data_IF_066512478696
#
_entry.id   IF_066512478696
#
_cell.length_a   1.000
_cell.length_b   1.000
_cell.length_c   1.000
_cell.angle_alpha   90.00
_cell.angle_beta   90.00
_cell.angle_gamma   90.00
#
_symmetry.space_group_name_H-M   'P 1'
#
loop_
_entity.id
_entity.type
_entity.pdbx_description
1 polymer ?
#
# COMPACT_ATOMS: atom_id res chain seq x y z
N UNK A 1 31.42 11.65 -8.14
CA UNK A 1 30.18 12.28 -8.31
C UNK A 1 29.59 13.38 -9.41
N UNK A 2 29.94 14.54 -9.46
CA UNK A 2 30.05 15.86 -9.95
C UNK A 2 30.26 15.63 -11.53
N UNK A 3 31.26 14.99 -11.41
CA UNK A 3 31.45 14.74 -13.28
C UNK A 3 30.93 13.86 -14.17
N UNK A 4 30.18 12.69 -13.30
CA UNK A 4 29.10 12.09 -14.25
C UNK A 4 27.57 12.72 -14.00
N UNK A 5 27.52 13.89 -13.48
CA UNK A 5 26.47 14.63 -13.81
C UNK A 5 26.33 15.59 -14.91
N UNK A 6 27.46 16.05 -15.17
CA UNK A 6 27.53 16.93 -16.18
C UNK A 6 28.00 16.01 -17.40
N UNK A 7 28.34 15.05 -17.87
CA UNK A 7 28.17 14.14 -18.96
C UNK A 7 26.66 14.33 -19.72
N UNK A 8 25.46 13.71 -18.53
CA UNK A 8 24.89 12.99 -18.70
C UNK A 8 23.73 14.29 -18.63
N UNK A 9 23.49 15.21 -19.09
CA UNK A 9 23.17 16.70 -19.01
C UNK A 9 22.64 15.94 -20.86
N UNK A 10 23.33 16.19 -21.39
CA UNK A 10 23.75 15.89 -22.56
C UNK A 10 23.09 14.58 -23.50
N UNK A 11 23.03 13.59 -22.72
CA UNK A 11 22.79 12.45 -22.45
C UNK A 11 21.53 11.83 -22.49
N UNK A 12 21.04 12.69 -21.78
CA UNK A 12 19.35 12.39 -21.14
C UNK A 12 18.32 12.75 -22.63
N UNK A 13 18.52 13.69 -22.93
CA UNK A 13 17.70 13.89 -23.90
C UNK A 13 18.27 13.05 -25.37
N UNK A 14 19.10 12.31 -25.42
CA UNK A 14 19.54 11.22 -26.16
C UNK A 14 19.13 9.72 -26.01
N UNK A 15 18.90 9.60 -24.22
CA UNK A 15 18.30 8.38 -23.59
C UNK A 15 16.85 8.61 -24.12
N UNK A 16 16.30 9.67 -23.62
CA UNK A 16 14.80 9.42 -24.05
C UNK A 16 14.51 8.98 -25.57
N UNK A 17 15.04 9.58 -26.44
CA UNK A 17 14.98 9.66 -27.91
C UNK A 17 15.47 8.27 -28.24
N UNK A 18 16.38 7.42 -27.49
CA UNK A 18 16.07 6.09 -28.11
C UNK A 18 15.20 4.89 -27.43
N UNK A 19 14.90 5.07 -25.94
CA UNK A 19 13.93 4.86 -25.34
C UNK A 19 12.32 5.05 -26.49
N UNK A 20 11.98 5.85 -26.85
CA UNK A 20 10.85 6.36 -27.71
C UNK A 20 10.92 5.57 -29.43
N UNK A 21 12.64 5.17 -29.86
CA UNK A 21 12.68 4.79 -30.56
C UNK A 21 12.23 3.21 -30.46
N UNK A 22 12.76 2.52 -29.41
CA UNK A 22 12.75 1.25 -28.91
C UNK A 22 11.14 1.05 -28.94
N UNK A 23 10.70 1.93 -28.10
CA UNK A 23 9.05 2.09 -28.11
C UNK A 23 7.93 1.63 -29.53
N UNK A 24 8.30 2.49 -30.76
CA UNK A 24 8.29 2.91 -31.78
C UNK A 24 8.15 1.23 -32.55
N UNK A 25 9.83 0.68 -32.41
CA UNK A 25 9.57 -0.51 -33.23
C UNK A 25 9.27 -1.41 -32.60
N UNK A 26 9.17 -1.55 -31.19
CA UNK A 26 7.99 -2.70 -30.62
C UNK A 26 6.77 -2.29 -31.31
N UNK A 27 5.69 -1.45 -31.05
CA UNK A 27 4.63 -0.99 -31.27
C UNK A 27 4.38 -1.82 -33.04
N UNK A 28 5.22 -1.71 -33.57
CA UNK A 28 4.90 -1.82 -35.35
C UNK A 28 5.01 -3.74 -35.39
N UNK A 29 5.55 -4.21 -33.84
CA UNK A 29 5.54 -5.64 -34.24
C UNK A 29 4.71 -6.28 -33.34
N UNK A 30 3.61 -5.02 -32.52
CA UNK A 30 2.97 -5.64 -31.48
C UNK A 30 1.27 -5.25 -31.63
N UNK A 31 1.64 -4.55 -33.56
CA UNK A 31 0.45 -4.59 -34.33
C UNK A 31 -0.20 -6.19 -35.28
N UNK A 32 0.20 -7.13 -34.78
CA UNK A 32 -0.16 -8.26 -35.08
C UNK A 32 -1.60 -8.95 -34.60
N UNK A 33 -2.48 -8.93 -35.48
CA UNK A 33 -3.81 -9.44 -34.34
C UNK A 33 -3.94 -10.75 -34.06
N UNK A 34 -3.27 -11.56 -34.00
CA UNK A 34 -2.65 -13.08 -33.63
C UNK A 34 -2.39 -12.57 -31.82
N UNK A 35 -1.74 -11.52 -31.97
CA UNK A 35 -1.27 -10.88 -30.31
C UNK A 35 -2.07 -9.56 -29.67
N UNK A 36 -3.54 -9.69 -30.34
CA UNK A 36 -4.44 -8.99 -29.82
C UNK A 36 -4.97 -9.75 -28.13
N UNK A 37 -4.34 -9.11 -27.06
CA UNK A 37 -4.17 -10.03 -25.84
C UNK A 37 -5.34 -8.78 -25.40
N UNK A 38 -6.15 -8.90 -24.44
CA UNK A 38 -7.25 -8.09 -23.64
C UNK A 38 -6.28 -7.32 -22.58
N UNK A 39 -6.52 -6.36 -21.78
CA UNK A 39 -6.19 -5.63 -20.80
C UNK A 39 -5.54 -5.83 -19.90
N UNK A 40 -4.19 -5.31 -19.54
CA UNK A 40 -3.83 -4.24 -20.27
C UNK A 40 -2.80 -5.02 -21.35
N UNK A 41 -3.06 -3.92 -22.63
CA UNK A 41 -2.83 -4.17 -24.23
C UNK A 41 -1.17 -3.62 -24.19
N UNK A 42 -0.09 -3.84 -24.91
CA UNK A 42 1.03 -3.31 -25.31
C UNK A 42 0.51 -2.46 -26.51
N UNK A 43 -0.40 -2.85 -27.23
CA UNK A 43 -0.62 -1.62 -28.34
C UNK A 43 -0.98 -0.37 -27.74
N UNK A 44 -1.60 -0.19 -26.76
CA UNK A 44 -2.10 0.68 -26.39
C UNK A 44 -0.94 1.45 -25.32
N UNK A 45 -0.47 0.82 -24.71
CA UNK A 45 0.77 1.11 -23.77
C UNK A 45 1.96 2.04 -24.34
N UNK A 46 2.52 1.24 -25.17
CA UNK A 46 3.67 2.14 -25.84
C UNK A 46 3.45 3.22 -26.58
N UNK A 47 2.38 3.42 -27.74
CA UNK A 47 2.51 4.59 -27.80
C UNK A 47 2.47 5.74 -26.60
N UNK A 48 1.56 5.27 -25.35
CA UNK A 48 1.30 6.22 -24.56
C UNK A 48 2.71 6.70 -23.98
N UNK A 49 3.10 5.50 -23.35
CA UNK A 49 4.61 6.09 -23.05
C UNK A 49 5.53 6.56 -23.70
N UNK A 50 5.61 6.37 -25.14
CA UNK A 50 6.32 7.36 -25.84
C UNK A 50 5.60 8.76 -26.19
N UNK A 51 4.69 9.15 -25.79
CA UNK A 51 3.79 9.94 -26.06
C UNK A 51 4.55 11.22 -24.36
N UNK A 52 4.10 10.38 -23.64
CA UNK A 52 4.57 10.89 -22.21
C UNK A 52 6.13 11.01 -22.00
N UNK A 53 7.00 10.55 -22.90
CA UNK A 53 8.16 10.80 -22.99
C UNK A 53 8.42 11.62 -23.61
N UNK A 54 8.04 12.48 -24.84
CA UNK A 54 8.18 12.99 -25.57
C UNK A 54 7.68 14.52 -24.90
N UNK A 55 7.03 14.67 -23.71
CA UNK A 55 6.42 15.58 -22.96
C UNK A 55 7.52 15.76 -22.10
N UNK A 56 7.76 14.94 -21.50
CA UNK A 56 9.24 14.86 -20.35
C UNK A 56 10.14 15.38 -21.01
N UNK A 57 10.60 15.42 -22.43
CA UNK A 57 11.62 15.91 -23.02
C UNK A 57 11.50 17.24 -23.12
N UNK A 58 9.97 18.00 -23.53
CA UNK A 58 10.19 18.86 -24.10
C UNK A 58 10.04 19.57 -22.60
N UNK A 59 9.33 19.55 -21.54
CA UNK A 59 9.79 20.33 -20.41
C UNK A 59 10.32 20.15 -19.76
N UNK A 60 11.58 19.40 -19.46
CA UNK A 60 12.99 19.41 -19.26
C UNK A 60 14.02 20.18 -20.01
N UNK A 61 13.49 20.49 -21.28
CA UNK A 61 14.29 21.31 -22.35
C UNK A 61 13.71 22.51 -21.87
N UNK A 62 12.84 23.01 -21.19
CA UNK A 62 12.12 24.40 -21.23
C UNK A 62 12.46 24.72 -20.18
N UNK A 63 12.78 24.22 -18.70
CA UNK A 63 13.11 24.43 -17.48
C UNK A 63 14.47 24.86 -16.80
N UNK A 64 15.24 24.73 -17.75
CA UNK A 64 17.04 24.73 -17.64
C UNK A 64 17.33 23.82 -16.23
N UNK A 65 18.77 24.12 -16.27
CA UNK A 65 19.55 23.06 -15.40
C UNK A 65 19.11 23.67 -13.93
N UNK A 66 18.32 23.15 -13.24
CA UNK A 66 18.05 23.42 -12.08
C UNK A 66 18.90 22.14 -10.93
N UNK A 67 19.78 21.95 -10.35
CA UNK A 67 20.39 21.09 -9.31
C UNK A 67 19.25 20.09 -8.77
N UNK A 68 19.20 18.97 -8.81
CA UNK A 68 18.29 18.15 -8.57
C UNK A 68 19.50 17.13 -7.42
N UNK A 69 18.73 17.18 -6.28
CA UNK A 69 19.27 15.91 -5.32
C UNK A 69 19.51 14.43 -5.87
N UNK A 70 19.78 13.82 -4.89
CA UNK A 70 19.90 12.05 -5.63
C UNK A 70 18.44 12.18 -4.90
N UNK A 71 17.97 10.84 -5.61
CA UNK A 71 16.73 10.16 -5.47
C UNK A 71 15.42 11.67 -6.16
N UNK A 72 15.73 12.30 -6.92
CA UNK A 72 15.30 13.21 -8.14
C UNK A 72 14.73 12.82 -9.35
N UNK A 73 14.00 14.18 -9.94
CA UNK A 73 13.46 13.33 -11.04
C UNK A 73 15.05 12.76 -11.93
N UNK A 74 16.03 12.82 -11.84
CA UNK A 74 16.94 12.47 -12.49
C UNK A 74 17.43 11.03 -12.14
N UNK A 75 17.97 10.92 -11.14
CA UNK A 75 18.03 9.54 -10.25
C UNK A 75 16.61 8.73 -11.04
N UNK A 76 15.75 9.10 -11.02
CA UNK A 76 14.51 8.56 -11.43
C UNK A 76 14.01 8.06 -12.86
N UNK A 77 14.64 9.12 -13.71
CA UNK A 77 14.64 9.15 -15.37
C UNK A 77 15.51 7.70 -15.45
N UNK A 78 17.00 8.03 -15.03
CA UNK A 78 17.82 6.89 -15.49
C UNK A 78 17.84 5.99 -15.01
N UNK A 79 17.18 5.16 -14.09
CA UNK A 79 16.91 4.16 -13.55
C UNK A 79 15.36 3.46 -14.26
N UNK A 80 14.35 4.36 -14.67
CA UNK A 80 13.10 4.02 -15.68
C UNK A 80 13.96 3.96 -16.93
N UNK A 81 14.64 5.06 -17.38
CA UNK A 81 15.02 4.71 -19.09
C UNK A 81 16.11 3.23 -19.24
N UNK A 82 16.65 2.93 -18.46
CA UNK A 82 17.75 1.77 -18.03
C UNK A 82 16.43 0.57 -17.98
N UNK A 83 15.69 0.58 -17.39
CA UNK A 83 14.22 -0.47 -17.00
C UNK A 83 13.84 -0.41 -18.43
N UNK A 84 13.33 0.40 -19.62
CA UNK A 84 12.00 0.49 -20.31
C UNK A 84 12.85 -0.04 -21.45
N UNK A 85 14.07 -0.10 -21.30
CA UNK A 85 15.17 -0.63 -22.52
C UNK A 85 15.46 -1.79 -21.69
N UNK A 86 15.07 -2.61 -20.86
CA UNK A 86 15.33 -3.98 -20.56
C UNK A 86 14.16 -4.72 -20.54
N UNK A 87 13.25 -3.93 -20.19
CA UNK A 87 11.35 -4.79 -20.52
C UNK A 87 11.44 -4.65 -21.92
N UNK A 88 11.93 -4.00 -23.13
CA UNK A 88 11.58 -3.67 -24.21
C UNK A 88 12.55 -4.87 -24.86
N UNK A 89 13.60 -5.28 -24.76
CA UNK A 89 14.26 -6.22 -24.96
C UNK A 89 13.07 -7.68 -24.76
N UNK A 90 13.00 -8.01 -23.66
CA UNK A 90 11.99 -8.98 -23.28
C UNK A 90 11.00 -9.25 -24.20
N UNK A 91 10.36 -8.02 -23.92
CA UNK A 91 9.01 -7.73 -25.58
C UNK A 91 9.83 -8.32 -26.81
N UNK A 92 10.96 -7.54 -27.27
CA UNK A 92 11.60 -8.14 -28.98
C UNK A 92 12.02 -9.79 -28.14
N UNK A 93 12.17 -10.31 -27.63
CA UNK A 93 12.64 -11.55 -27.45
C UNK A 93 11.76 -12.79 -27.50
N UNK A 94 10.35 -12.68 -27.11
CA UNK A 94 9.33 -13.21 -26.82
C UNK A 94 8.79 -12.89 -28.36
N UNK A 95 8.60 -12.00 -29.14
CA UNK A 95 7.72 -11.33 -30.16
C UNK A 95 8.72 -12.34 -31.57
N UNK A 96 7.52 -12.83 -32.32
CA UNK A 96 7.88 -13.67 -33.78
C UNK A 96 8.96 -12.44 -34.57
N UNK A 97 10.04 -12.79 -35.19
CA UNK A 97 11.05 -12.34 -35.73
C UNK A 97 9.97 -12.14 -37.11
N UNK A 98 10.06 -10.76 -38.04
CA UNK A 98 9.10 -10.35 -38.76
C UNK A 98 9.64 -11.72 -40.04
N UNK A 99 8.85 -12.23 -40.43
CA UNK A 99 8.96 -12.84 -41.53
C UNK A 99 9.27 -14.06 -41.73
N UNK A 100 8.50 -14.96 -40.51
CA UNK A 100 8.77 -16.73 -40.21
C UNK A 100 7.61 -16.89 -40.72
N UNK A 101 7.02 -17.34 -41.61
CA UNK A 101 5.50 -17.94 -41.52
C UNK A 101 6.36 -19.15 -41.43
N UNK A 102 6.30 -20.02 -39.88
CA UNK A 102 6.08 -21.10 -39.43
C UNK A 102 4.78 -21.64 -39.08
N UNK A 103 4.85 -22.62 -40.36
CA UNK A 103 3.30 -22.84 -40.61
C UNK A 103 2.67 -24.03 -39.37
N UNK A 104 3.07 -23.56 -38.28
CA UNK A 104 2.83 -24.94 -37.03
C UNK A 104 3.02 -24.18 -35.79
N UNK A 105 2.66 -22.98 -35.56
CA UNK A 105 2.55 -22.31 -34.02
C UNK A 105 1.13 -22.58 -33.94
N UNK A 106 0.14 -23.77 -34.12
CA UNK A 106 -0.72 -23.92 -34.08
C UNK A 106 -0.49 -24.81 -32.49
N UNK A 107 -0.99 -24.52 -31.65
CA UNK A 107 -1.62 -25.73 -30.47
C UNK A 107 -0.70 -26.46 -29.63
N UNK A 108 0.54 -25.81 -28.80
CA UNK A 108 1.47 -26.25 -27.95
C UNK A 108 1.17 -25.65 -26.79
N UNK A 109 1.33 -26.33 -25.63
CA UNK A 109 1.77 -25.86 -24.49
C UNK A 109 2.83 -24.45 -24.28
N UNK A 110 3.48 -24.40 -25.05
CA UNK A 110 4.45 -23.38 -24.82
C UNK A 110 3.60 -21.92 -25.38
N UNK A 111 2.61 -21.96 -26.34
CA UNK A 111 1.68 -21.31 -26.56
C UNK A 111 1.33 -20.59 -25.14
N UNK A 112 0.81 -20.89 -24.60
CA UNK A 112 0.49 -20.49 -23.23
C UNK A 112 1.36 -19.87 -22.16
N UNK A 113 2.87 -20.84 -22.12
CA UNK A 113 3.66 -19.97 -21.49
C UNK A 113 4.17 -18.41 -21.78
N UNK A 114 4.31 -18.25 -23.24
CA UNK A 114 4.73 -17.31 -23.84
C UNK A 114 3.78 -16.26 -24.01
N UNK A 115 2.26 -16.45 -23.98
CA UNK A 115 1.18 -15.83 -23.79
C UNK A 115 0.90 -14.97 -22.22
N UNK A 116 1.60 -16.09 -21.51
CA UNK A 116 1.78 -15.66 -20.12
C UNK A 116 2.69 -14.72 -19.73
N UNK A 117 3.81 -14.96 -20.14
CA UNK A 117 5.25 -13.73 -20.02
C UNK A 117 4.75 -12.21 -20.66
N UNK A 118 3.82 -12.63 -21.59
CA UNK A 118 3.14 -11.68 -22.53
C UNK A 118 2.53 -10.26 -21.49
N UNK A 119 1.75 -11.12 -20.88
CA UNK A 119 0.40 -10.55 -20.02
C UNK A 119 1.47 -10.09 -19.08
N UNK A 120 2.42 -10.56 -18.26
CA UNK A 120 3.04 -10.11 -17.33
C UNK A 120 3.82 -8.89 -17.80
N UNK A 121 4.51 -9.10 -18.73
CA UNK A 121 5.11 -7.38 -19.64
C UNK A 121 4.10 -6.75 -19.32
N UNK A 122 3.02 -6.93 -20.25
CA UNK A 122 2.26 -5.90 -20.35
C UNK A 122 1.33 -5.23 -18.92
N UNK A 123 1.34 -5.69 -18.19
CA UNK A 123 1.26 -5.64 -16.52
C UNK A 123 2.11 -4.47 -16.22
N UNK A 124 3.40 -5.07 -16.21
CA UNK A 124 4.74 -4.04 -15.70
C UNK A 124 4.91 -3.08 -17.07
N UNK A 125 4.51 -2.78 -17.98
CA UNK A 125 4.39 -1.62 -18.92
C UNK A 125 3.36 -0.61 -18.76
N UNK A 126 2.74 -1.66 -17.82
CA UNK A 126 1.06 -0.64 -17.38
C UNK A 126 1.78 0.13 -16.21
N UNK A 127 2.48 -0.68 -15.00
CA UNK A 127 2.70 0.06 -14.49
C UNK A 127 3.97 1.21 -14.41
N UNK A 128 4.58 0.96 -15.09
CA UNK A 128 5.78 1.65 -15.84
C UNK A 128 5.15 2.97 -16.25
N UNK A 129 3.84 3.07 -17.29
CA UNK A 129 3.42 3.94 -17.53
C UNK A 129 2.70 4.49 -16.87
N UNK A 130 1.81 4.50 -15.46
CA UNK A 130 1.42 4.99 -14.85
C UNK A 130 2.09 5.48 -13.90
N UNK A 131 3.31 5.06 -12.96
CA UNK A 131 4.65 5.55 -12.51
C UNK A 131 4.83 6.77 -13.24
N UNK A 132 5.36 6.87 -14.26
CA UNK A 132 5.68 8.04 -15.34
C UNK A 132 4.59 8.93 -15.13
N UNK A 133 3.61 8.64 -15.41
CA UNK A 133 2.47 9.59 -15.32
C UNK A 133 2.17 10.40 -14.23
N UNK A 134 2.41 9.40 -13.36
CA UNK A 134 2.27 10.05 -11.45
C UNK A 134 2.99 10.99 -11.15
N UNK A 135 4.34 10.45 -11.30
CA UNK A 135 6.04 11.29 -11.07
C UNK A 135 6.17 12.58 -12.14
N UNK A 136 5.56 12.47 -13.31
CA UNK A 136 5.68 13.52 -14.40
C UNK A 136 4.36 14.09 -15.25
N UNK A 137 3.12 14.74 -14.23
CA UNK A 137 1.78 14.88 -14.84
C UNK A 137 2.26 15.57 -16.29
N UNK A 138 1.94 16.15 -16.90
CA UNK A 138 1.92 16.34 -18.45
C UNK A 138 4.03 16.67 -18.38
N UNK A 139 4.71 15.49 -18.40
CA UNK A 139 5.99 15.86 -18.78
C UNK A 139 6.58 16.87 -17.34
N UNK A 140 5.48 17.24 -16.45
CA UNK A 140 6.23 18.43 -15.87
C UNK A 140 7.01 17.76 -14.41
N UNK A 141 7.71 17.12 -13.84
CA UNK A 141 8.20 16.46 -12.43
C UNK A 141 7.65 16.96 -11.41
N UNK A 142 6.54 16.25 -10.85
CA UNK A 142 6.21 16.72 -9.20
C UNK A 142 6.09 15.32 -7.88
N UNK A 143 7.46 14.48 -8.84
CA UNK A 143 7.81 13.26 -7.29
C UNK A 143 7.98 14.13 -5.61
N UNK A 144 8.99 15.44 -5.62
CA UNK A 144 8.94 15.72 -4.24
C UNK A 144 7.84 16.47 -3.83
N UNK A 145 6.88 16.46 -4.59
CA UNK A 145 5.64 16.81 -4.09
C UNK A 145 4.63 15.93 -3.77
N UNK A 146 4.88 14.48 -4.09
CA UNK A 146 3.93 13.72 -4.05
C UNK A 146 3.47 13.63 -3.04
N UNK A 147 2.05 13.21 -2.95
CA UNK A 147 1.09 13.00 -1.73
C UNK A 147 0.81 11.55 -1.30
N UNK A 148 1.48 10.56 -0.58
CA UNK A 148 0.80 9.18 -0.31
C UNK A 148 -0.57 9.51 0.04
N UNK A 149 -1.58 8.23 -0.15
CA UNK A 149 -2.72 8.22 0.17
C UNK A 149 -2.99 7.93 1.70
N UNK A 150 -2.36 7.03 2.37
CA UNK A 150 -1.86 7.23 3.46
C UNK A 150 -1.75 7.75 4.63
N UNK A 151 -1.75 8.91 5.51
CA UNK A 151 -0.64 9.78 6.21
C UNK A 151 -0.30 8.99 6.90
N UNK A 152 0.01 7.50 7.61
CA UNK A 152 1.25 7.30 8.32
C UNK A 152 1.75 6.59 7.50
N UNK A 153 1.95 6.72 5.89
CA UNK A 153 2.56 5.94 5.08
C UNK A 153 3.41 7.48 4.77
N UNK A 154 3.09 7.81 4.38
CA UNK A 154 3.22 9.45 3.83
C UNK A 154 4.27 10.42 4.96
N UNK A 155 4.09 10.17 6.39
CA UNK A 155 4.57 10.57 7.54
C UNK A 155 6.17 9.88 7.47
N UNK A 156 6.34 8.65 7.14
CA UNK A 156 7.38 7.56 7.10
C UNK A 156 7.94 8.07 5.58
N UNK A 157 7.56 8.47 4.96
CA UNK A 157 8.52 8.53 3.28
C UNK A 157 9.04 9.89 4.04
N UNK A 158 8.35 10.82 4.11
CA UNK A 158 8.66 12.34 4.47
C UNK A 158 10.09 11.90 5.29
N UNK A 159 9.84 11.01 6.69
CA UNK A 159 10.79 11.56 7.45
C UNK A 159 11.91 10.69 6.91
N UNK A 160 12.16 9.59 6.55
CA UNK A 160 13.14 9.05 6.38
C UNK A 160 13.55 9.20 4.62
N UNK A 161 12.99 9.56 3.59
CA UNK A 161 13.44 9.30 2.22
C UNK A 161 13.28 10.40 2.08
N UNK A 162 12.69 11.86 2.71
CA UNK A 162 13.04 12.93 2.56
C UNK A 162 12.04 13.48 1.31
N UNK A 163 12.65 14.02 0.57
CA UNK A 163 11.68 14.77 -0.94
C UNK A 163 11.97 13.62 -2.31
N UNK A 164 12.80 12.64 -1.71
CA UNK A 164 13.34 11.48 -3.04
C UNK A 164 12.15 11.01 -3.12
N UNK A 165 11.89 10.34 -4.85
CA UNK A 165 10.66 9.69 -5.03
C UNK A 165 10.85 8.14 -5.96
N UNK A 166 12.75 7.70 -5.68
CA UNK A 166 12.47 6.67 -5.57
C UNK A 166 14.00 6.45 -5.22
N UNK A 167 14.23 5.03 -4.44
CA UNK A 167 15.34 4.17 -3.46
C UNK A 167 15.35 2.90 -4.52
N UNK A 168 16.85 2.59 -4.02
CA UNK A 168 17.58 1.19 -3.91
C UNK A 168 17.03 0.67 -3.43
N UNK A 169 16.53 -0.45 -3.58
CA UNK A 169 15.65 -2.14 -2.54
C UNK A 169 16.16 -2.07 -1.21
N UNK A 170 17.64 -2.29 -1.46
CA UNK A 170 18.36 -2.19 -0.54
C UNK A 170 18.30 -1.30 1.07
N UNK A 171 18.73 -0.10 0.34
CA UNK A 171 18.46 1.31 1.71
C UNK A 171 16.58 1.00 1.77
N UNK A 172 15.47 1.08 0.69
CA UNK A 172 14.74 1.30 1.22
C UNK A 172 13.98 0.05 2.02
N UNK A 173 14.34 -1.45 2.10
CA UNK A 173 13.97 -2.31 2.87
C UNK A 173 14.73 -2.35 4.25
N UNK A 174 15.89 -1.14 4.82
CA UNK A 174 16.32 -0.91 5.81
C UNK A 174 15.80 -0.56 6.31
N UNK A 175 15.00 0.81 5.55
CA UNK A 175 14.59 1.81 6.02
C UNK A 175 13.29 1.37 6.53
N UNK A 176 12.26 0.57 5.98
CA UNK A 176 10.95 0.06 6.26
C UNK A 176 11.51 -1.07 7.88
N UNK A 177 12.40 -1.74 8.16
CA UNK A 177 12.59 -2.43 9.21
C UNK A 177 12.93 -1.58 10.34
N UNK A 178 12.82 -0.46 10.23
CA UNK A 178 12.77 0.57 11.07
C UNK A 178 11.44 0.24 11.79
N UNK A 179 10.17 0.27 11.04
CA UNK A 179 9.04 0.22 11.56
C UNK A 179 8.33 -1.07 11.51
N UNK A 180 8.81 -1.85 10.23
CA UNK A 180 8.11 -3.21 9.88
C UNK A 180 9.25 -3.97 9.89
N UNK A 181 9.61 -4.66 10.90
CA UNK A 181 10.52 -5.86 10.50
C UNK A 181 10.15 -6.81 9.21
N UNK A 182 11.31 -7.23 9.34
CA UNK A 182 11.29 -7.72 7.68
C UNK A 182 11.99 -9.45 7.95
N UNK A 183 11.73 -10.40 7.89
CA UNK A 183 12.83 -11.73 7.98
C UNK A 183 13.45 -11.96 6.88
N UNK A 184 14.48 -11.55 6.93
CA UNK A 184 15.92 -11.62 6.10
C UNK A 184 15.19 -13.38 5.04
N UNK A 185 15.46 -13.51 3.58
CA UNK A 185 15.75 -14.31 3.23
C UNK A 185 14.08 -14.39 1.80
N UNK A 186 13.48 -15.95 1.97
CA UNK A 186 12.66 -15.53 1.03
C UNK A 186 11.38 -14.74 1.18
N UNK A 187 10.74 -14.59 2.70
CA UNK A 187 9.83 -13.39 3.02
C UNK A 187 10.44 -11.87 2.67
N UNK A 188 11.46 -11.48 2.73
CA UNK A 188 12.30 -10.41 1.92
C UNK A 188 12.26 -10.32 0.12
N UNK A 189 12.05 -11.65 0.12
CA UNK A 189 12.29 -11.40 -2.06
C UNK A 189 11.10 -11.35 -2.15
N UNK A 190 10.07 -11.87 -1.22
CA UNK A 190 8.53 -12.18 -1.65
C UNK A 190 7.95 -10.59 -1.65
N UNK A 191 8.66 -10.11 -0.40
CA UNK A 191 8.14 -8.68 -0.36
C UNK A 191 8.51 -7.47 -1.65
N UNK A 192 9.65 -7.78 -1.70
CA UNK A 192 10.35 -6.98 -2.86
C UNK A 192 9.96 -7.00 -4.11
N UNK A 193 9.32 -8.61 -4.49
CA UNK A 193 8.72 -9.13 -5.56
C UNK A 193 7.12 -8.33 -5.91
N UNK A 194 6.16 -7.77 -4.73
CA UNK A 194 5.22 -7.39 -4.23
C UNK A 194 4.99 -5.84 -4.62
N UNK A 195 6.21 -5.15 -3.79
CA UNK A 195 6.44 -3.87 -4.08
C UNK A 195 7.29 -3.42 -5.44
N UNK A 196 7.99 -4.00 -5.73
CA UNK A 196 8.49 -3.42 -7.02
C UNK A 196 7.64 -3.93 -8.16
N UNK A 197 6.91 -3.07 -8.34
CA UNK A 197 5.62 -3.39 -9.61
C UNK A 197 6.60 -3.24 -10.63
N UNK A 198 7.18 -2.65 -11.06
CA UNK A 198 7.94 -2.33 -12.32
C UNK A 198 9.73 -3.32 -12.62
N UNK A 199 9.65 -4.23 -11.76
CA UNK A 199 11.06 -4.79 -11.87
C UNK A 199 12.09 -3.98 -11.76
N UNK A 200 12.07 -2.81 -11.34
CA UNK A 200 13.34 -2.85 -11.63
C UNK A 200 14.76 -2.39 -10.65
N UNK A 201 14.51 -3.26 -9.63
CA UNK A 201 15.24 -3.33 -8.35
C UNK A 201 15.31 -1.92 -7.44
N UNK A 202 14.47 -0.94 -7.69
CA UNK A 202 14.00 0.44 -6.84
C UNK A 202 12.48 0.40 -6.40
N UNK A 203 12.50 1.20 -5.04
CA UNK A 203 10.63 1.36 -5.33
C UNK A 203 10.87 3.00 -5.18
N UNK A 204 9.79 3.17 -6.00
CA UNK A 204 9.12 4.71 -6.15
C UNK A 204 8.25 5.35 -4.79
N UNK A 205 8.28 6.35 -4.51
CA UNK A 205 7.00 6.64 -3.81
C UNK A 205 5.76 6.65 -4.52
N UNK A 206 5.79 6.43 -5.50
CA UNK A 206 4.35 6.14 -6.14
C UNK A 206 4.09 4.40 -6.26
N UNK A 207 4.87 3.46 -6.62
CA UNK A 207 5.12 1.89 -5.96
C UNK A 207 4.34 1.75 -4.53
N UNK A 208 5.09 2.62 -3.48
CA UNK A 208 5.11 2.40 -1.91
C UNK A 208 3.32 2.95 -1.41
N UNK A 209 2.98 3.96 -2.63
CA UNK A 209 1.53 4.81 -2.47
C UNK A 209 1.09 3.47 -2.56
N UNK A 210 0.69 2.42 -3.26
CA UNK A 210 0.24 1.58 -4.22
C UNK A 210 0.26 0.41 -3.42
N UNK A 211 1.37 -0.22 -2.81
CA UNK A 211 1.49 -1.34 -1.53
C UNK A 211 0.54 -0.74 0.06
N UNK A 212 1.09 0.41 0.28
CA UNK A 212 0.42 0.89 1.47
C UNK A 212 -1.22 1.43 1.51
N UNK A 213 -1.98 1.35 -0.06
CA UNK A 213 -3.38 1.51 -0.13
C UNK A 213 -3.61 0.03 0.18
N UNK A 214 -3.04 -1.23 -0.92
CA UNK A 214 -3.23 -2.35 -1.17
C UNK A 214 -3.30 -3.02 0.41
N UNK A 215 -2.26 -3.12 1.30
CA UNK A 215 -2.40 -3.55 2.54
C UNK A 215 -2.54 -3.12 3.58
N UNK A 216 -3.27 -2.03 3.89
CA UNK A 216 -3.91 -1.25 4.71
C UNK A 216 -3.94 -1.76 6.01
N UNK A 217 -4.35 -1.61 7.54
CA UNK A 217 -4.07 -0.21 7.89
C UNK A 217 -2.84 0.12 7.90
N UNK A 218 -1.92 0.85 8.01
CA UNK A 218 -0.13 0.63 8.47
C UNK A 218 0.62 0.29 9.34
N UNK A 219 -0.18 0.10 10.79
CA UNK A 219 0.35 -0.85 11.65
C UNK A 219 0.81 -2.08 11.66
N UNK A 220 -0.23 -2.76 11.19
CA UNK A 220 -0.46 -4.21 10.24
C UNK A 220 -0.06 -4.95 9.21
N UNK A 221 0.71 -3.27 8.03
CA UNK A 221 1.21 -4.03 6.81
C UNK A 221 1.75 -4.81 6.62
N UNK A 222 2.94 -5.36 6.98
CA UNK A 222 3.56 -6.34 6.56
C UNK A 222 2.51 -7.61 7.15
N UNK A 223 1.91 -7.96 8.27
CA UNK A 223 1.14 -8.63 8.77
C UNK A 223 -0.17 -9.04 7.78
N UNK A 224 -1.01 -8.11 7.28
CA UNK A 224 -2.09 -8.02 6.14
C UNK A 224 -1.40 -8.15 4.88
N UNK A 225 -0.05 -7.97 4.07
CA UNK A 225 0.56 -8.22 3.17
C UNK A 225 0.55 -9.92 2.87
N UNK A 226 1.08 -10.14 4.22
CA UNK A 226 1.92 -11.88 4.81
C UNK A 226 -0.37 -12.46 4.86
N UNK A 227 -1.04 -12.43 4.95
CA UNK A 227 -1.71 -12.98 4.92
C UNK A 227 -3.18 -12.88 4.11
N UNK A 228 -2.93 -11.91 3.48
CA UNK A 228 -3.49 -11.15 2.15
C UNK A 228 -2.99 -12.23 0.65
N UNK A 229 -1.70 -11.50 0.75
CA UNK A 229 -0.93 -12.08 -0.90
C UNK A 229 -0.07 -13.46 -0.70
N UNK A 230 0.66 -13.25 0.41
CA UNK A 230 1.50 -14.74 0.66
C UNK A 230 0.99 -16.03 1.10
N UNK A 231 -0.02 -15.77 2.01
CA UNK A 231 -0.40 -16.87 2.67
C UNK A 231 -2.31 -17.45 1.93
N UNK A 232 -2.90 -16.38 1.47
CA UNK A 232 -4.36 -16.20 0.91
C UNK A 232 -4.35 -17.17 -0.29
N UNK A 233 -5.25 -18.10 -0.50
CA UNK A 233 -4.88 -19.16 -1.92
C UNK A 233 -5.93 -18.56 -2.91
N UNK A 234 -6.43 -17.52 -2.59
CA UNK A 234 -7.37 -16.61 -3.61
C UNK A 234 -6.31 -15.58 -4.30
N UNK A 235 -5.18 -15.23 -3.88
CA UNK A 235 -4.57 -14.07 -4.20
C UNK A 235 -3.62 -14.92 -5.16
N UNK A 236 -3.56 -14.14 -6.58
CA UNK A 236 -3.14 -14.42 -7.74
C UNK A 236 -2.08 -13.15 -8.42
N UNK A 237 -0.84 -13.03 -7.92
CA UNK A 237 0.11 -12.27 -8.47
C UNK A 237 -0.39 -12.63 -9.85
N UNK A 238 0.33 -10.74 -10.58
CA UNK A 238 0.17 -10.58 -12.00
C UNK A 238 -0.54 -11.55 -13.01
N UNK A 239 -2.23 -11.48 -12.65
CA UNK A 239 -3.27 -11.81 -13.18
C UNK A 239 -3.65 -10.62 -14.09
N UNK A 240 -4.39 -10.79 -15.19
CA UNK A 240 -4.90 -9.55 -16.06
C UNK A 240 -6.84 -9.97 -15.63
N UNK A 241 -7.51 -9.19 -16.14
CA UNK A 241 -9.14 -9.52 -15.91
C UNK A 241 -8.90 -10.68 -16.66
N UNK A 242 -8.69 -10.87 -17.97
CA UNK A 242 -8.97 -11.77 -19.15
C UNK A 242 -8.84 -13.31 -18.70
N UNK A 243 -7.26 -13.28 -17.59
CA UNK A 243 -7.16 -14.28 -16.70
C UNK A 243 -7.72 -15.31 -15.84
N UNK A 244 -8.18 -14.06 -15.24
CA UNK A 244 -9.38 -13.99 -14.21
C UNK A 244 -10.32 -14.60 -14.98
N UNK A 245 -10.90 -14.21 -15.66
CA UNK A 245 -12.20 -15.10 -16.17
C UNK A 245 -11.95 -16.28 -16.51
N UNK A 246 -10.61 -16.18 -17.74
CA UNK A 246 -10.29 -17.97 -17.75
C UNK A 246 -10.55 -19.20 -16.90
N UNK A 247 -9.60 -18.40 -15.82
CA UNK A 247 -9.57 -19.21 -14.56
C UNK A 247 -10.94 -19.87 -13.72
N UNK A 248 -11.51 -18.87 -13.71
CA UNK A 248 -13.18 -18.87 -12.65
C UNK A 248 -14.49 -19.75 -13.93
N UNK A 249 -13.49 -19.65 -14.94
CA UNK A 249 -14.32 -20.60 -16.18
C UNK A 249 -14.51 -22.11 -16.06
N UNK A 250 -13.42 -22.29 -15.42
CA UNK A 250 -13.55 -23.83 -15.16
C UNK A 250 -14.16 -24.41 -13.13
N UNK A 251 -14.67 -22.87 -12.41
CA UNK A 251 -15.61 -22.84 -11.66
C UNK A 251 -17.11 -22.54 -11.76
N UNK A 252 -17.11 -22.12 -13.33
CA UNK A 252 -18.51 -21.48 -13.27
C UNK A 252 -19.79 -22.19 -12.93
N UNK A 253 -19.57 -23.46 -12.58
CA UNK A 253 -20.61 -24.28 -11.75
C UNK A 253 -20.88 -24.59 -10.36
N UNK A 254 -19.66 -23.88 -9.40
CA UNK A 254 -19.70 -23.41 -8.69
C UNK A 254 -19.53 -22.04 -7.94
N UNK A 255 -20.91 -21.42 -7.70
CA UNK A 255 -21.03 -19.86 -7.16
C UNK A 255 -20.39 -19.72 -5.78
N UNK A 256 -20.17 -18.94 -5.68
CA UNK A 256 -18.92 -18.72 -4.45
C UNK A 256 -17.76 -19.06 -4.52
N UNK A 257 -17.09 -19.94 -5.82
CA UNK A 257 -15.89 -19.86 -5.92
C UNK A 257 -14.42 -19.16 -5.22
N UNK A 258 -15.18 -17.72 -5.56
CA UNK A 258 -14.19 -16.46 -4.96
C UNK A 258 -14.10 -16.73 -3.37
N UNK A 259 -15.08 -17.11 -2.39
CA UNK A 259 -14.90 -17.65 -1.04
C UNK A 259 -14.01 -18.52 -1.06
N UNK A 260 -13.46 -19.62 -1.75
CA UNK A 260 -13.55 -20.73 -1.87
C UNK A 260 -12.04 -20.85 -2.81
N UNK A 261 -10.81 -20.12 -2.31
CA UNK A 261 -9.69 -20.05 -3.58
C UNK A 261 -9.06 -21.35 -3.58
N UNK A 262 -8.80 -22.00 -4.70
CA UNK A 262 -8.31 -23.19 -5.48
C UNK A 262 -9.38 -24.58 -4.87
N UNK A 263 -10.72 -24.34 -5.19
CA UNK A 263 -11.62 -24.95 -5.05
C UNK A 263 -11.69 -25.99 -3.42
N UNK A 264 -11.33 -25.27 -2.54
CA UNK A 264 -11.26 -25.83 -1.25
C UNK A 264 -12.27 -25.47 -0.61
N UNK A 265 -13.09 -26.56 -0.17
CA UNK A 265 -14.50 -26.15 1.14
C UNK A 265 -14.43 -24.94 2.31
N UNK A 266 -13.12 -24.20 2.19
CA UNK A 266 -12.85 -23.33 3.03
C UNK A 266 -12.40 -21.90 3.36
N UNK A 267 -12.70 -20.76 3.59
CA UNK A 267 -11.91 -19.62 3.50
C UNK A 267 -10.87 -19.82 4.25
N UNK A 268 -9.97 -19.01 4.32
CA UNK A 268 -8.93 -18.60 5.23
C UNK A 268 -9.59 -17.97 5.80
N UNK A 269 -9.68 -17.94 7.69
CA UNK A 269 -10.32 -16.91 8.59
C UNK A 269 -9.74 -15.92 8.42
N UNK A 270 -9.95 -14.60 8.36
CA UNK A 270 -9.24 -13.03 8.58
C UNK A 270 -9.93 -12.35 9.44
N UNK A 271 -10.44 -12.99 10.39
CA UNK A 271 -10.72 -12.35 11.54
C UNK A 271 -9.62 -11.58 12.53
N UNK A 272 -8.34 -12.71 12.38
CA UNK A 272 -7.24 -12.26 12.63
C UNK A 272 -6.67 -11.12 12.12
N UNK A 273 -7.30 -10.74 10.78
CA UNK A 273 -7.15 -8.76 10.51
C UNK A 273 -7.83 -8.02 11.23
N UNK A 274 -8.63 -8.69 11.86
CA UNK A 274 -9.50 -7.34 12.53
C UNK A 274 -9.10 -7.29 14.24
N UNK A 275 -8.22 -8.78 14.79
CA UNK A 275 -7.59 -8.65 15.63
C UNK A 275 -6.36 -7.94 15.68
N UNK A 276 -6.34 -6.71 15.57
CA UNK A 276 -5.40 -5.72 16.16
C UNK A 276 -4.83 -5.96 17.60
N UNK A 277 -4.40 -6.88 18.06
CA UNK A 277 -4.17 -7.14 19.31
C UNK A 277 -4.72 -5.77 20.09
N UNK A 278 -5.76 -6.11 20.91
CA UNK A 278 -5.92 -5.20 21.49
C UNK A 278 -4.92 -5.00 22.56
N UNK A 279 -4.18 -4.21 22.43
CA UNK A 279 -3.05 -3.21 23.37
C UNK A 279 -3.76 -2.72 24.20
N UNK A 280 -4.02 -3.49 25.53
CA UNK A 280 -5.02 -3.53 26.52
C UNK A 280 -5.12 -2.06 26.53
N UNK A 281 -6.07 -1.09 26.60
CA UNK A 281 -6.20 0.45 26.60
C UNK A 281 -6.36 0.62 27.95
N UNK A 282 -5.26 1.47 28.05
CA UNK A 282 -4.84 1.87 29.75
C UNK A 282 -6.08 3.23 29.81
N UNK A 283 -7.03 3.24 30.48
CA UNK A 283 -7.99 4.08 30.47
C UNK A 283 -7.21 5.27 31.51
N UNK A 284 -7.06 6.46 31.74
CA UNK A 284 -6.08 7.43 32.40
C UNK A 284 -7.22 8.47 32.94
N UNK A 285 -7.49 8.36 34.33
CA UNK A 285 -8.16 9.47 34.83
C UNK A 285 -8.42 10.81 34.56
N UNK A 286 -9.24 11.47 34.54
CA UNK A 286 -8.92 12.97 34.34
C UNK A 286 -8.05 13.89 35.44
N UNK A 287 -8.07 13.09 36.62
CA UNK A 287 -7.55 13.30 37.67
C UNK A 287 -6.02 13.30 37.65
N UNK A 288 -5.60 12.27 37.70
CA UNK A 288 -4.53 12.17 37.18
C UNK A 288 -3.86 13.01 35.74
N UNK A 289 -4.47 13.09 34.27
CA UNK A 289 -4.28 14.04 33.42
C UNK A 289 -4.09 15.46 34.12
N UNK A 290 -4.78 15.62 35.11
CA UNK A 290 -4.82 16.93 35.54
C UNK A 290 -3.22 17.49 36.77
N UNK A 291 -3.09 16.03 37.01
CA UNK A 291 -1.67 16.16 37.94
C UNK A 291 -0.58 16.12 37.20
N UNK A 292 -0.64 15.64 36.12
CA UNK A 292 1.01 15.27 35.12
C UNK A 292 0.94 16.48 34.45
N UNK A 293 0.15 17.19 33.88
CA UNK A 293 -0.22 18.55 33.04
C UNK A 293 0.21 19.71 34.01
N UNK A 294 0.16 19.92 35.67
CA UNK A 294 0.56 20.64 36.38
C UNK A 294 2.00 20.46 36.72
N UNK A 295 2.57 19.59 36.16
CA UNK A 295 3.80 18.86 36.55
C UNK A 295 5.11 19.20 35.28
N UNK A 296 4.45 19.38 34.24
CA UNK A 296 4.90 19.63 32.65
C UNK A 296 5.33 18.49 32.27
N UNK A 297 4.58 17.41 32.52
CA UNK A 297 4.90 15.93 31.82
C UNK A 297 3.54 15.50 31.25
N UNK A 298 3.62 14.09 30.39
CA UNK A 298 2.35 13.98 30.12
C UNK A 298 2.04 11.83 30.61
N UNK A 299 1.03 11.97 30.44
CA UNK A 299 0.93 10.02 30.77
C UNK A 299 1.45 9.49 30.37
N UNK A 300 1.29 9.97 28.88
CA UNK A 300 1.45 8.70 27.61
C UNK A 300 3.33 8.62 27.25
N UNK A 301 4.20 9.63 27.77
CA UNK A 301 5.65 8.97 27.66
C UNK A 301 5.68 8.18 28.88
N UNK A 302 7.18 7.79 28.87
CA UNK A 302 7.69 6.86 29.56
C UNK A 302 8.85 7.67 30.32
N UNK A 303 8.84 6.91 31.85
CA UNK A 303 9.42 8.33 32.72
C UNK A 303 10.99 7.44 32.85
N UNK A 304 11.27 6.74 32.24
CA UNK A 304 12.69 6.66 31.46
C UNK A 304 13.60 7.47 30.76
N UNK A 305 13.26 7.52 29.81
CA UNK A 305 13.36 8.29 28.25
C UNK A 305 13.04 9.88 28.47
N UNK A 306 11.41 9.66 29.17
CA UNK A 306 10.74 10.70 28.74
C UNK A 306 10.59 11.30 27.12
N UNK A 307 10.89 10.66 26.24
CA UNK A 307 11.05 10.80 24.89
C UNK A 307 9.82 9.65 23.84
N UNK A 308 9.72 8.29 24.30
CA UNK A 308 8.75 7.14 24.29
C UNK A 308 7.43 7.19 24.81
N UNK A 309 6.34 7.02 23.51
CA UNK A 309 5.71 6.74 24.53
C UNK A 309 5.41 5.21 25.60
N UNK A 310 4.39 5.03 26.35
CA UNK A 310 4.71 3.66 27.09
C UNK A 310 3.65 2.79 26.39
N UNK A 311 4.18 1.52 26.11
CA UNK A 311 3.70 0.61 24.33
C UNK A 311 4.14 -0.85 25.41
N UNK A 312 4.53 -0.60 26.95
CA UNK A 312 4.26 -2.35 27.75
C UNK A 312 4.23 -2.03 28.97
N UNK A 313 3.15 -3.20 29.72
CA UNK A 313 3.32 -3.22 31.18
C UNK A 313 3.62 -4.74 31.53
N UNK A 314 4.54 -4.58 32.05
CA UNK A 314 5.15 -5.29 33.18
C UNK A 314 4.39 -6.52 33.73
N UNK A 315 4.29 -7.78 34.02
CA UNK A 315 3.88 -8.77 34.90
C UNK A 315 4.91 -8.74 36.41
N UNK A 316 4.44 -9.40 37.41
CA UNK A 316 2.61 -9.06 38.39
C UNK A 316 2.87 -7.71 38.24
N UNK A 317 3.83 -6.98 38.80
CA UNK A 317 3.78 -5.46 39.05
C UNK A 317 3.28 -4.37 38.63
N UNK A 318 2.58 -4.47 36.84
CA UNK A 318 1.47 -3.49 36.22
C UNK A 318 2.72 -1.98 35.57
N UNK A 319 3.84 -2.44 35.98
CA UNK A 319 4.49 -0.72 35.61
C UNK A 319 4.60 -0.83 34.23
N UNK A 320 4.52 0.29 34.08
CA UNK A 320 4.45 0.95 32.25
C UNK A 320 5.26 1.68 31.87
N UNK A 321 6.23 1.35 30.75
CA UNK A 321 7.20 1.77 30.45
C UNK A 321 7.52 1.66 28.58
N UNK A 322 8.17 1.93 27.72
CA UNK A 322 8.55 1.95 26.69
C UNK A 322 9.24 0.61 26.59
N UNK A 323 9.20 -0.13 25.40
CA UNK A 323 9.82 -1.43 24.82
C UNK A 323 11.48 -1.25 25.24
N UNK A 324 11.48 0.08 24.51
CA UNK A 324 13.06 0.19 24.14
C UNK A 324 13.75 0.16 25.70
N UNK A 325 13.37 1.15 26.72
CA UNK A 325 13.90 1.60 28.05
C UNK A 325 13.74 -0.29 28.73
N UNK A 326 12.83 -1.37 28.60
CA UNK A 326 12.48 -2.25 29.08
C UNK A 326 13.45 -3.12 28.50
N UNK A 327 13.67 -3.28 27.05
CA UNK A 327 15.12 -4.29 26.46
C UNK A 327 16.45 -3.56 27.30
N UNK A 328 16.68 -2.72 26.76
CA UNK A 328 17.72 -1.87 27.40
C UNK A 328 18.30 -2.54 28.69
N UNK A 329 17.16 -2.34 29.57
CA UNK A 329 17.06 -2.68 31.02
C UNK A 329 17.71 -4.16 30.89
N UNK A 330 16.98 -4.89 30.72
CA UNK A 330 17.18 -6.17 30.87
C UNK A 330 18.22 -6.93 30.04
N UNK A 331 18.68 -6.10 29.30
CA UNK A 331 20.58 -6.86 28.20
C UNK A 331 21.78 -6.37 29.47
N UNK A 332 21.35 -5.12 30.68
CA UNK A 332 22.41 -5.34 31.56
C UNK A 332 22.23 -6.45 32.79
N UNK A 333 21.84 -7.34 32.54
CA UNK A 333 21.38 -8.82 33.04
C UNK A 333 20.28 -9.03 34.36
N UNK A 334 19.64 -8.11 34.12
CA UNK A 334 18.98 -7.43 35.50
C UNK A 334 16.96 -7.90 34.85
N UNK A 335 16.67 -9.27 35.26
CA UNK A 335 15.11 -9.74 35.09
C UNK A 335 14.30 -9.22 36.07
N UNK A 336 14.47 -7.53 36.62
CA UNK A 336 14.00 -7.39 37.43
C UNK A 336 13.09 -5.99 36.79
N UNK A 337 12.11 -5.70 37.41
CA UNK A 337 11.13 -4.40 37.23
C UNK A 337 12.53 -2.65 37.13
N UNK A 338 12.45 -2.08 36.34
CA UNK A 338 13.23 -1.13 36.51
C UNK A 338 12.76 0.55 37.84
N UNK A 339 11.25 0.11 38.34
CA UNK A 339 10.68 0.83 39.15
C UNK A 339 10.81 0.30 40.36
N UNK A 340 10.07 -1.11 40.39
CA UNK A 340 10.14 -1.64 41.73
C UNK A 340 10.92 -3.35 42.13
N UNK A 341 11.77 -3.47 41.03
CA UNK A 341 13.17 -4.38 41.27
C UNK A 341 12.13 -5.96 41.28
N UNK A 342 10.86 -5.88 41.30
CA UNK A 342 10.34 -7.22 41.15
C UNK A 342 10.77 -8.07 40.14
N UNK A 343 10.83 -9.20 40.34
CA UNK A 343 11.34 -10.12 39.18
C UNK A 343 10.07 -10.02 38.03
N UNK A 344 10.53 -10.01 36.69
CA UNK A 344 9.88 -10.28 35.67
C UNK A 344 9.19 -11.72 35.41
N UNK A 345 8.08 -11.52 35.16
CA UNK A 345 7.23 -13.04 34.72
C UNK A 345 6.65 -12.80 33.68
N UNK A 346 6.92 -11.76 32.59
CA UNK A 346 5.92 -11.98 31.86
C UNK A 346 6.02 -10.43 31.43
N UNK A 347 5.27 -9.70 29.80
CA UNK A 347 5.17 -8.50 29.67
C UNK A 347 3.82 -8.78 28.76
N UNK A 348 3.21 -7.56 28.74
CA UNK A 348 2.02 -7.34 27.89
C UNK A 348 1.96 -5.97 27.10
N UNK A 349 1.97 -6.24 25.58
CA UNK A 349 1.51 -4.86 25.07
C UNK A 349 1.03 -4.10 25.29
N UNK A 350 0.80 -2.49 25.25
CA UNK A 350 -0.27 -1.99 26.38
C UNK A 350 -0.29 -0.37 24.95
N UNK A 351 -1.80 0.10 24.96
CA UNK A 351 -1.68 1.81 24.24
C UNK A 351 -2.29 2.50 25.73
N UNK A 352 -1.82 4.02 25.29
CA UNK A 352 -2.47 4.85 25.97
C UNK A 352 -3.21 5.52 25.52
N UNK A 353 -5.01 5.93 25.40
CA UNK A 353 -5.54 6.60 24.57
C UNK A 353 -6.10 8.05 25.74
N UNK A 354 -5.96 8.80 25.04
CA UNK A 354 -6.53 10.38 25.46
C UNK A 354 -7.79 10.71 25.29
N UNK A 355 -8.95 10.59 25.96
CA UNK A 355 -10.30 11.02 25.49
C UNK A 355 -9.97 12.50 24.60
N UNK A 356 -10.35 12.51 23.96
CA UNK A 356 -10.62 13.83 22.93
C UNK A 356 -12.52 13.71 23.38
N UNK A 357 -12.62 14.98 23.67
CA UNK A 357 -14.33 14.99 24.06
C UNK A 357 -14.78 15.56 22.78
N UNK A 358 -15.63 14.31 22.21
CA UNK A 358 -16.50 14.55 21.27
C UNK A 358 -17.69 13.42 21.82
N UNK A 359 -19.01 14.27 21.74
CA UNK A 359 -20.22 13.36 22.31
C UNK A 359 -20.29 12.43 20.96
N UNK A 360 -20.84 11.50 21.46
CA UNK A 360 -21.69 10.41 20.66
C UNK A 360 -22.14 9.61 21.99
N UNK A 361 -23.06 9.54 21.61
CA UNK A 361 -24.01 8.48 22.88
C UNK A 361 -23.99 7.22 22.33
N UNK A 362 -23.60 6.72 23.29
CA UNK A 362 -24.31 4.98 23.22
C UNK A 362 -23.86 4.34 24.49
N UNK A 363 -25.47 3.58 24.35
CA UNK A 363 -26.54 3.43 26.34
C UNK A 363 -26.02 1.92 26.78
N UNK A 364 -25.72 1.88 27.25
CA UNK A 364 -25.83 0.64 28.80
C UNK A 364 -24.50 -0.28 28.89
N UNK A 365 -24.26 -0.47 30.00
CA UNK A 365 -24.18 -0.80 31.34
C UNK A 365 -23.59 -0.73 32.65
N UNK A 366 -24.22 -0.44 33.19
CA UNK A 366 -23.70 -0.28 35.09
C UNK A 366 -23.94 -2.05 35.48
N UNK A 367 -22.56 -1.88 36.63
CA UNK A 367 -22.95 -2.78 37.70
C UNK A 367 -22.51 -1.84 38.85
N UNK A 368 -22.97 -1.77 39.83
CA UNK A 368 -22.94 -1.01 41.14
C UNK A 368 -21.84 -0.37 41.84
N UNK A 369 -22.20 0.47 42.51
CA UNK A 369 -21.29 1.41 42.95
C UNK A 369 -20.47 0.98 44.87
N UNK A 370 -20.00 0.32 45.45
CA UNK A 370 -19.88 0.34 46.84
C UNK A 370 -19.60 1.29 47.45
N UNK A 371 -19.88 1.92 48.92
CA UNK A 371 -20.08 3.00 49.60
C UNK A 371 -18.85 3.83 49.85
N UNK A 372 -18.79 5.17 49.34
CA UNK A 372 -17.80 6.37 50.24
C UNK A 372 -17.86 6.31 51.85
N UNK A 373 -16.41 6.59 52.39
CA UNK A 373 -16.69 7.19 54.08
C UNK A 373 -17.03 8.52 54.17
N UNK A 374 -17.46 8.69 55.55
CA UNK A 374 -18.34 9.69 55.13
C UNK A 374 -17.64 11.43 55.20
N UNK A 375 -18.30 12.43 54.66
CA UNK A 375 -17.88 13.54 54.67
C UNK A 375 -17.03 14.42 56.28
N UNK A 376 -15.94 15.20 56.20
CA UNK A 376 -16.18 16.52 56.96
C UNK A 376 -16.79 17.37 56.05
N UNK A 377 -17.72 17.45 56.92
CA UNK A 377 -18.37 19.00 56.48
C UNK A 377 -17.99 20.40 57.13
N UNK A 378 -17.21 20.90 56.12
CA UNK A 378 -16.73 22.94 56.50
C UNK A 378 -17.30 23.69 54.79
N UNK A 379 -18.90 23.93 55.01
CA UNK A 379 -18.84 25.70 53.93
C UNK A 379 -18.70 26.52 55.08
N UNK A 380 -18.99 27.59 54.36
CA UNK A 380 -19.11 28.36 53.18
C UNK A 380 -17.99 29.39 52.84
N UNK A 381 -17.32 30.12 51.66
CA UNK A 381 -16.83 31.23 51.37
C UNK A 381 -17.26 31.15 50.10
N UNK A 382 -17.89 31.96 48.95
CA UNK A 382 -17.64 32.63 48.06
C UNK A 382 -17.51 34.21 47.77
N UNK A 383 -16.84 34.26 47.00
CA UNK A 383 -17.64 35.58 46.06
C UNK A 383 -17.19 35.45 44.77
N UNK A 384 -18.66 35.41 44.14
CA UNK A 384 -18.72 36.84 43.55
C UNK A 384 -18.25 36.45 42.06
N UNK A 385 -18.11 36.58 41.17
CA UNK A 385 -18.21 36.99 39.81
C UNK A 385 -17.76 38.07 39.41
N UNK A 386 -17.04 38.51 38.61
CA UNK A 386 -17.26 39.74 37.45
C UNK A 386 -17.04 38.50 35.92
N UNK A 387 -18.45 39.74 34.97
CA UNK A 387 -18.07 39.08 33.42
C UNK A 387 -17.86 40.39 33.10
N UNK A 388 -16.45 40.14 32.01
CA UNK A 388 -17.18 40.73 30.81
C UNK A 388 -15.92 40.17 29.50
N UNK A 389 -16.24 40.23 28.40
CA UNK A 389 -17.24 40.31 27.34
C UNK A 389 -17.33 39.27 26.64
N UNK A 390 -18.48 39.20 25.66
CA UNK A 390 -18.23 37.91 24.17
C UNK A 390 -17.97 38.81 23.57
N UNK A 391 -17.13 38.09 22.54
CA UNK A 391 -16.21 38.42 21.09
C UNK A 391 -17.23 37.52 20.19
N UNK A 392 -17.69 38.09 19.35
CA UNK A 392 -18.39 37.68 18.12
C UNK A 392 -17.42 36.59 17.21
N UNK A 393 -17.88 35.71 16.78
CA UNK A 393 -16.91 34.75 15.87
C UNK A 393 -16.72 35.40 14.26
N UNK A 394 -16.08 35.35 13.71
CA UNK A 394 -15.59 36.19 12.53
C UNK A 394 -16.29 34.69 11.65
N UNK A 395 -17.32 35.21 11.07
CA UNK A 395 -17.88 33.86 9.92
C UNK A 395 -16.77 33.66 8.49
N UNK A 396 -16.13 32.01 8.87
CA UNK A 396 -15.60 31.67 7.83
C UNK A 396 -16.30 31.40 6.26
N UNK A 397 -15.65 31.31 5.06
CA UNK A 397 -16.69 31.32 4.31
C UNK A 397 -16.83 29.91 4.41
N UNK A 398 -17.77 29.66 3.53
CA UNK A 398 -18.32 28.52 3.35
C UNK A 398 -17.42 27.70 1.98
N UNK A 399 -16.71 26.41 2.49
CA UNK A 399 -16.13 25.78 1.44
C UNK A 399 -17.40 25.07 0.72
N UNK A 400 -17.65 25.39 -0.75
CA UNK A 400 -18.19 23.90 -1.22
C UNK A 400 -18.17 22.63 -1.32
N UNK A 401 -19.14 21.81 -1.56
CA UNK A 401 -19.50 20.71 -1.36
C UNK A 401 -18.91 19.97 -2.42
N UNK A 402 -18.16 18.91 -2.06
CA UNK A 402 -17.32 18.33 -3.39
C UNK A 402 -18.53 17.46 -4.31
N UNK A 403 -18.05 18.09 -5.50
CA UNK A 403 -18.48 17.51 -7.32
C UNK A 403 -18.99 15.78 -6.80
N UNK A 404 -20.42 15.21 -7.15
CA UNK A 404 -20.71 14.16 -7.45
C UNK A 404 -19.49 13.65 -8.74
N UNK A 405 -19.56 12.26 -8.36
CA UNK A 405 -18.78 11.18 -9.24
C UNK A 405 -19.74 11.15 -10.34
N UNK A 406 -19.26 10.95 -11.45
CA UNK A 406 -20.08 10.65 -12.75
C UNK A 406 -20.89 9.50 -12.94
N UNK A 407 -21.82 8.98 -12.76
CA UNK A 407 -23.13 8.22 -13.10
C UNK A 407 -22.39 7.51 -14.07
N UNK A 408 -21.80 6.24 -14.21
CA UNK A 408 -21.99 5.26 -15.15
C UNK A 408 -23.04 4.45 -15.55
N UNK A 409 -23.71 4.66 -16.85
CA UNK A 409 -25.22 4.93 -17.14
C UNK A 409 -25.13 3.10 -17.32
N UNK A 410 -26.03 2.12 -16.24
CA UNK A 410 -26.06 0.87 -16.63
C UNK A 410 -26.53 0.34 -18.05
N UNK A 411 -25.92 -0.13 -18.91
CA UNK A 411 -26.61 -0.47 -20.07
C UNK A 411 -27.12 -1.72 -19.91
N UNK A 412 -29.03 -1.40 -20.19
CA UNK A 412 -29.74 -2.53 -19.87
C UNK A 412 -29.02 -3.60 -20.79
N UNK A 413 -28.63 -4.80 -20.26
CA UNK A 413 -28.42 -5.94 -21.25
C UNK A 413 -29.84 -6.20 -21.40
N UNK A 414 -30.53 -6.74 -22.61
CA UNK A 414 -31.74 -6.92 -22.99
C UNK A 414 -32.18 -8.75 -21.99
N UNK A 415 -33.60 -8.28 -21.88
CA UNK A 415 -34.11 -9.47 -22.05
C UNK A 415 -33.90 -11.14 -22.23
N UNK A 416 -32.85 -11.81 -21.92
CA UNK A 416 -32.45 -13.75 -22.42
C UNK A 416 -34.33 -14.25 -22.26
N UNK A 417 -35.37 -14.32 -23.40
CA UNK A 417 -35.89 -15.45 -23.35
C UNK A 417 -35.20 -16.81 -23.38
N UNK A 418 -36.06 -17.54 -22.64
CA UNK A 418 -35.20 -18.89 -22.59
C UNK A 418 -36.57 -19.70 -23.26
N UNK A 419 -35.21 -20.42 -24.74
CA UNK A 419 -36.57 -21.40 -25.07
C UNK A 419 -36.21 -22.52 -24.41
N UNK A 420 -36.98 -23.24 -23.91
CA UNK A 420 -37.22 -24.07 -23.49
C UNK A 420 -36.93 -25.90 -23.92
N UNK A 421 -35.79 -26.23 -23.52
CA UNK A 421 -35.60 -27.82 -24.07
C UNK A 421 -36.27 -28.53 -24.68
N UNK A 422 -36.09 -28.97 -25.85
CA UNK A 422 -36.92 -30.56 -26.50
C UNK A 422 -36.88 -31.57 -25.35
N UNK A 423 -37.83 -32.38 -24.47
CA UNK A 423 -37.74 -33.64 -24.28
C UNK A 423 -37.13 -34.60 -24.83
N UNK A 424 -35.90 -35.50 -25.03
CA UNK A 424 -35.46 -36.54 -25.01
C UNK A 424 -36.38 -38.02 -24.93
N UNK A 425 -37.29 -38.46 -25.96
CA UNK A 425 -37.68 -39.45 -25.67
C UNK A 425 -37.28 -40.83 -25.55
N UNK A 426 -37.36 -41.50 -24.20
CA UNK A 426 -36.56 -43.08 -24.86
C UNK A 426 -37.67 -43.87 -25.26
N UNK A 427 -36.98 -44.57 -26.11
CA UNK A 427 -37.17 -45.49 -26.87
C UNK A 427 -36.71 -46.59 -26.06
N UNK A 428 -37.34 -47.49 -25.45
CA UNK A 428 -37.37 -48.99 -24.62
C UNK A 428 -37.95 -50.04 -25.94
N UNK A 429 -37.50 -50.49 -26.56
CA UNK A 429 -38.27 -51.64 -27.52
C UNK A 429 -37.15 -53.37 -27.32
N UNK A 430 -37.90 -54.03 -26.41
CA UNK A 430 -37.83 -55.23 -26.46
C UNK A 430 -38.89 -55.88 -26.79
N UNK A 431 -38.55 -57.45 -27.47
CA UNK A 431 -39.41 -58.22 -27.66
C UNK A 431 -39.59 -58.66 -29.33
N UNK A 432 -38.93 -59.81 -29.49
CA UNK A 432 -39.51 -61.18 -30.42
C UNK A 432 -38.13 -61.69 -31.50
#
# INVERSE_FOLDING_TARGET
>A
MAAVRGGWQGAEPRAIRRAVSLLERLEGQCQDPRLAFGHPSLSDLLPRIAHLLREVASARSAAGDAPEGPGGAWDFLVTYLANLEAKGRQVEALLPRRGRKDANQELFPEGYRLRRQLAKLALIFSHMHAELAALFPGGHYCGHLYQLTKAPAHTFWRQYCGVRCVLPWAEFESLLCTCHPVEPGPTAQALRSTMDLTCSGHVSVFEFDIFTRLFQPWPTLLRNWQLLAVNHPGYMAFLTYDEVQTRLQACRDKPGSYLYPDGKNHSPDLSELFQAEPHQRIHVSEEQLQLYQAMNSTFELCKICAESDKDVRIEPCGHLLCSHCLDAWQQSDNQTCPFCRCEIKGREAVSISRRQGGAEEDRSVVPSAPPLPPRLDLSPRSPKSERLPKVKPLALPRLRAPLPLPKMRTVALFPWDVPSSPQSRDGATGGS
#
